data_IF_633896186346
#
_entry.id   IF_633896186346
#
_cell.length_a   1.000
_cell.length_b   1.000
_cell.length_c   1.000
_cell.angle_alpha   90.00
_cell.angle_beta   90.00
_cell.angle_gamma   90.00
#
_symmetry.space_group_name_H-M   'P 1'
#
loop_
_entity.id
_entity.type
_entity.pdbx_description
1 polymer ?
#
# COMPACT_ATOMS: atom_id res chain seq x y z
N UNK A 1 9.78 27.86 -24.50
CA UNK A 1 8.43 28.18 -23.98
C UNK A 1 7.74 26.71 -23.78
N UNK A 2 6.90 26.16 -24.80
CA UNK A 2 6.02 25.29 -24.12
C UNK A 2 6.75 23.77 -24.16
N UNK A 3 8.33 23.17 -24.32
CA UNK A 3 8.76 22.55 -23.54
C UNK A 3 9.12 22.88 -21.86
N UNK A 4 9.13 24.31 -21.57
CA UNK A 4 9.34 24.04 -20.05
C UNK A 4 8.22 24.42 -19.63
N UNK A 5 6.93 24.72 -20.49
CA UNK A 5 5.80 24.42 -19.39
C UNK A 5 5.60 23.59 -19.34
N UNK A 6 5.80 22.14 -20.37
CA UNK A 6 5.72 21.13 -19.61
C UNK A 6 6.10 20.33 -19.34
N UNK A 7 7.64 20.54 -19.15
CA UNK A 7 8.61 19.72 -17.98
C UNK A 7 8.33 20.47 -16.39
N UNK A 8 7.66 21.94 -16.35
CA UNK A 8 7.06 22.10 -15.34
C UNK A 8 5.98 21.69 -14.11
N UNK A 9 5.14 21.65 -15.52
CA UNK A 9 3.41 20.94 -14.62
C UNK A 9 3.82 19.66 -14.96
N UNK A 10 4.55 18.39 -15.56
CA UNK A 10 5.39 17.45 -15.05
C UNK A 10 6.02 17.41 -13.77
N UNK A 11 6.62 18.66 -13.34
CA UNK A 11 7.56 18.73 -12.13
C UNK A 11 6.52 18.52 -11.11
N UNK A 12 5.60 19.36 -11.15
CA UNK A 12 4.83 19.75 -10.13
C UNK A 12 3.40 18.57 -9.87
N UNK A 13 2.90 17.84 -11.10
CA UNK A 13 2.70 16.67 -11.12
C UNK A 13 3.17 15.42 -10.59
N UNK A 14 4.77 15.71 -10.15
CA UNK A 14 5.46 14.05 -9.74
C UNK A 14 5.31 14.59 -8.41
N UNK A 15 5.64 15.89 -8.05
CA UNK A 15 5.55 16.48 -6.73
C UNK A 15 4.61 16.02 -6.07
N UNK A 16 3.18 16.48 -7.00
CA UNK A 16 2.21 16.27 -6.01
C UNK A 16 1.72 14.92 -5.65
N UNK A 17 2.18 13.83 -6.42
CA UNK A 17 1.93 12.49 -6.43
C UNK A 17 2.48 11.91 -5.35
N UNK A 18 3.80 12.69 -5.31
CA UNK A 18 5.29 11.99 -4.24
C UNK A 18 4.95 12.11 -2.93
N UNK A 19 3.91 13.61 -2.57
CA UNK A 19 3.46 13.82 -1.04
C UNK A 19 2.15 13.58 -0.74
N UNK A 20 0.71 13.26 -2.20
CA UNK A 20 -0.11 12.92 -1.80
C UNK A 20 -0.33 10.87 -1.83
N UNK A 21 0.69 10.06 -2.35
CA UNK A 21 0.52 9.11 -3.04
C UNK A 21 -0.43 8.11 -1.75
N UNK A 22 0.57 8.32 -0.60
CA UNK A 22 0.07 7.25 0.96
C UNK A 22 -1.23 7.42 1.00
N UNK A 23 -1.39 8.81 0.84
CA UNK A 23 -3.15 9.42 1.16
C UNK A 23 -3.89 8.76 0.72
N UNK A 24 -4.18 8.53 -0.89
CA UNK A 24 -4.92 7.87 -1.76
C UNK A 24 -4.61 6.33 -1.87
N UNK A 25 -3.70 6.11 -1.39
CA UNK A 25 -3.58 4.17 -0.97
C UNK A 25 -4.80 4.23 0.20
N UNK A 26 -4.05 4.48 1.11
CA UNK A 26 -4.76 4.88 2.55
C UNK A 26 -6.32 4.59 2.26
N UNK A 27 -7.13 5.55 0.88
CA UNK A 27 -8.11 5.96 1.19
C UNK A 27 -8.83 4.77 0.10
N UNK A 28 -8.03 4.61 -0.36
CA UNK A 28 -8.68 3.44 -1.75
C UNK A 28 -9.28 2.08 -0.88
N UNK A 29 -8.41 2.12 0.04
CA UNK A 29 -8.13 0.30 1.21
C UNK A 29 -9.05 0.97 2.28
N UNK A 30 -9.49 2.23 2.82
CA UNK A 30 -10.56 2.42 3.22
C UNK A 30 -9.84 2.10 4.63
N UNK A 31 -8.43 2.62 4.58
CA UNK A 31 -7.50 2.40 6.08
C UNK A 31 -8.10 3.71 7.02
N UNK A 32 -8.60 2.84 8.15
CA UNK A 32 -8.60 3.76 9.42
C UNK A 32 -7.45 4.27 10.23
N UNK A 33 -7.10 5.18 10.86
CA UNK A 33 -6.17 5.16 11.78
C UNK A 33 -6.52 4.04 13.05
N UNK A 34 -5.48 3.33 13.44
CA UNK A 34 -5.18 2.28 14.81
C UNK A 34 -5.44 3.40 15.90
N UNK A 35 -5.96 3.10 17.39
CA UNK A 35 -5.81 4.06 18.09
C UNK A 35 -4.24 3.68 19.08
N UNK A 36 -3.39 4.00 19.75
CA UNK A 36 -2.82 3.21 20.59
C UNK A 36 -3.46 2.28 22.01
N UNK A 37 -4.47 3.24 22.24
CA UNK A 37 -5.55 2.29 23.38
C UNK A 37 -6.07 0.93 23.28
N UNK A 38 -6.21 1.10 21.25
CA UNK A 38 -7.42 -0.22 20.87
C UNK A 38 -6.08 -1.31 20.95
N UNK A 39 -5.08 -1.07 20.19
CA UNK A 39 -3.63 -1.96 20.26
C UNK A 39 -2.43 -1.83 20.93
N UNK A 40 -2.34 -1.70 22.22
CA UNK A 40 -1.12 -0.97 22.63
C UNK A 40 0.14 -1.78 22.23
N UNK A 41 -0.25 -3.05 22.21
CA UNK A 41 0.87 -3.69 22.01
C UNK A 41 1.40 -3.88 20.74
N UNK A 42 0.87 -3.85 19.42
CA UNK A 42 1.24 -3.50 17.89
C UNK A 42 2.19 -2.58 18.39
N UNK A 43 1.89 -1.26 18.48
CA UNK A 43 2.41 -0.22 18.53
C UNK A 43 3.89 -0.18 19.82
N UNK A 44 3.75 -1.01 21.15
CA UNK A 44 4.68 -1.33 21.04
C UNK A 44 6.20 -1.92 20.90
N UNK A 45 5.64 -2.65 20.22
CA UNK A 45 6.26 -3.91 19.23
C UNK A 45 6.98 -3.11 18.15
N UNK A 46 6.24 -2.20 17.47
CA UNK A 46 6.55 -1.70 16.44
C UNK A 46 7.61 -0.35 16.61
N UNK A 47 7.36 0.42 17.96
CA UNK A 47 8.48 1.51 18.36
C UNK A 47 9.58 0.73 18.67
N UNK A 48 9.27 -0.45 19.08
CA UNK A 48 10.72 -0.98 20.08
C UNK A 48 11.62 -1.77 18.92
N UNK A 49 10.82 -2.09 17.58
CA UNK A 49 11.89 -2.14 16.16
C UNK A 49 11.80 -1.14 15.32
N UNK A 50 11.64 -0.30 15.39
CA UNK A 50 12.05 1.45 14.81
C UNK A 50 12.95 1.77 15.73
N UNK A 51 13.00 2.21 16.66
CA UNK A 51 14.15 2.51 17.94
C UNK A 51 15.20 1.62 17.29
N UNK A 52 15.36 0.08 17.81
CA UNK A 52 16.22 -0.11 16.75
C UNK A 52 17.14 -0.31 15.58
N UNK A 53 15.90 0.28 14.70
CA UNK A 53 16.70 0.23 13.52
C UNK A 53 17.30 1.77 13.45
N UNK A 54 16.81 2.50 14.07
CA UNK A 54 16.85 4.08 13.92
C UNK A 54 15.93 5.20 13.31
N UNK A 55 15.14 3.76 12.71
CA UNK A 55 13.99 4.69 11.94
C UNK A 55 12.95 5.53 12.78
N UNK A 56 11.67 6.47 11.85
CA UNK A 56 10.56 6.90 12.68
C UNK A 56 9.68 5.41 12.69
N UNK A 57 9.27 5.29 13.79
CA UNK A 57 7.90 4.10 13.91
C UNK A 57 6.56 4.95 12.99
N UNK A 58 6.33 3.97 11.87
CA UNK A 58 5.31 5.07 11.30
C UNK A 58 3.53 4.44 12.26
N UNK A 59 2.98 5.52 11.78
CA UNK A 59 1.58 5.19 12.09
C UNK A 59 0.78 3.94 11.66
N UNK A 60 0.17 3.28 12.32
CA UNK A 60 -1.04 1.99 12.14
C UNK A 60 -1.85 2.55 11.45
N UNK A 61 -2.44 1.73 10.68
CA UNK A 61 -3.66 1.70 10.16
C UNK A 61 -4.56 0.51 9.88
N UNK A 62 -5.59 0.43 10.27
CA UNK A 62 -6.28 -1.02 9.64
C UNK A 62 -6.96 -1.13 8.53
N UNK A 63 -7.43 -1.96 7.82
CA UNK A 63 -8.62 -1.87 6.83
C UNK A 63 -9.10 -3.29 6.76
N UNK A 64 -10.37 -3.32 6.01
CA UNK A 64 -11.11 -4.64 6.46
C UNK A 64 -10.77 -5.20 4.83
N UNK A 65 -10.48 -6.20 5.32
CA UNK A 65 -10.35 -7.28 3.82
C UNK A 65 -10.43 -9.23 4.32
N UNK A 66 -10.44 -9.74 3.52
CA UNK A 66 -10.92 -10.71 3.79
C UNK A 66 -9.60 -11.81 3.72
N UNK A 67 -8.16 -11.25 2.69
CA UNK A 67 -7.05 -11.84 3.04
C UNK A 67 -6.27 -11.02 3.39
N UNK A 68 -4.97 -11.85 4.61
CA UNK A 68 -3.71 -11.59 5.44
C UNK A 68 -3.08 -10.21 4.57
N UNK A 69 -3.13 -8.79 4.43
CA UNK A 69 -2.26 -8.39 4.20
C UNK A 69 -1.56 -7.41 5.45
N UNK A 70 -0.37 -6.89 4.80
CA UNK A 70 0.50 -6.14 5.63
C UNK A 70 1.32 -4.81 4.50
N UNK A 71 1.42 -3.82 4.78
CA UNK A 71 2.56 -2.87 3.87
C UNK A 71 2.21 -1.83 4.31
N UNK A 72 3.60 -1.12 4.49
CA UNK A 72 4.09 -0.13 4.48
C UNK A 72 4.10 1.27 3.48
N UNK A 73 3.44 2.44 3.46
CA UNK A 73 3.29 3.28 2.91
C UNK A 73 4.08 4.51 2.89
N UNK A 74 4.36 5.32 2.56
CA UNK A 74 4.61 7.33 2.44
C UNK A 74 6.01 7.26 1.95
N UNK A 75 6.76 7.73 3.32
CA UNK A 75 8.33 7.60 2.71
C UNK A 75 9.16 7.60 4.38
N UNK A 76 10.12 7.22 3.71
CA UNK A 76 10.91 6.79 5.16
C UNK A 76 11.11 7.65 6.68
N UNK A 77 10.92 9.22 6.02
CA UNK A 77 10.78 10.35 7.17
C UNK A 77 9.10 10.23 7.31
N UNK A 78 8.16 9.56 6.73
CA UNK A 78 6.79 9.81 6.84
C UNK A 78 5.94 8.76 6.66
N UNK A 79 6.18 7.28 7.20
CA UNK A 79 5.37 6.15 6.97
C UNK A 79 4.33 6.22 7.03
N UNK A 80 3.09 4.78 6.94
CA UNK A 80 2.16 4.48 7.74
C UNK A 80 2.13 3.36 7.38
N UNK A 81 1.82 2.06 8.49
CA UNK A 81 2.06 0.47 8.01
C UNK A 81 0.28 0.27 7.95
N UNK A 82 -0.11 -0.39 6.81
CA UNK A 82 -1.49 -0.62 6.64
C UNK A 82 -1.76 -2.50 7.59
N UNK A 83 -2.31 -2.81 7.85
CA UNK A 83 -2.52 -3.75 8.40
C UNK A 83 -4.01 -4.23 8.24
N UNK A 84 -4.29 -5.70 7.39
CA UNK A 84 -6.28 -6.06 7.42
C UNK A 84 -6.16 -6.52 8.53
N UNK A 85 -7.75 -6.26 9.00
CA UNK A 85 -8.72 -6.93 10.23
C UNK A 85 -8.09 -8.57 10.18
N UNK A 86 -8.26 -9.38 8.90
CA UNK A 86 -7.81 -10.71 8.71
C UNK A 86 -6.77 -10.95 9.11
N UNK A 87 -5.40 -10.28 8.82
CA UNK A 87 -4.30 -10.33 9.30
C UNK A 87 -4.24 -10.30 10.62
N UNK A 88 -4.56 -9.44 11.67
CA UNK A 88 -4.94 -9.34 13.01
C UNK A 88 -5.94 -10.62 13.65
N UNK A 89 -6.25 -11.31 12.87
CA UNK A 89 -7.07 -11.98 13.40
C UNK A 89 -6.28 -13.78 13.72
N UNK A 90 -5.53 -13.57 12.28
CA UNK A 90 -5.00 -15.15 11.78
C UNK A 90 -3.68 -15.31 12.39
N UNK A 91 -3.12 -14.32 12.82
CA UNK A 91 -1.50 -14.12 13.27
C UNK A 91 -1.50 -14.01 14.61
N UNK A 92 -0.37 -14.97 15.38
CA UNK A 92 0.47 -14.45 16.91
C UNK A 92 0.98 -13.09 16.35
N UNK A 93 1.25 -13.15 18.23
CA UNK A 93 1.95 -11.40 18.25
C UNK A 93 3.57 -12.10 17.68
N UNK A 94 4.22 -13.25 17.45
CA UNK A 94 5.48 -13.66 17.07
C UNK A 94 5.46 -13.27 15.62
N UNK A 95 4.36 -13.80 14.92
CA UNK A 95 4.19 -13.78 13.52
C UNK A 95 4.10 -12.16 13.08
N UNK A 96 3.30 -11.60 14.10
CA UNK A 96 3.07 -9.88 13.39
C UNK A 96 3.84 -9.44 14.10
N UNK A 97 5.05 -9.80 15.31
CA UNK A 97 6.11 -9.16 14.96
C UNK A 97 7.19 -8.79 14.16
N UNK A 98 7.48 -10.64 13.14
CA UNK A 98 8.19 -10.49 11.89
C UNK A 98 8.06 -9.99 11.19
N UNK A 99 6.75 -9.77 10.59
CA UNK A 99 5.89 -9.58 9.43
C UNK A 99 6.17 -7.68 9.71
N UNK A 100 5.87 -6.99 10.85
CA UNK A 100 6.31 -5.87 11.24
C UNK A 100 7.90 -5.31 10.88
N UNK A 101 8.76 -6.35 11.30
CA UNK A 101 10.18 -6.15 11.06
C UNK A 101 10.07 -6.00 9.92
N UNK A 102 10.51 -7.09 8.64
CA UNK A 102 10.15 -6.90 7.32
C UNK A 102 9.66 -5.80 6.45
N UNK A 103 8.53 -4.89 7.11
CA UNK A 103 7.95 -3.66 6.90
C UNK A 103 9.01 -2.58 7.58
N UNK A 104 9.26 -2.63 8.76
CA UNK A 104 10.36 -1.66 9.07
C UNK A 104 12.13 -1.51 7.87
N UNK A 105 12.08 -3.45 7.72
CA UNK A 105 12.93 -3.37 6.73
C UNK A 105 12.81 -2.49 5.57
N UNK A 106 12.33 -2.20 4.76
CA UNK A 106 11.89 -1.09 3.70
C UNK A 106 12.22 -0.12 4.26
N UNK A 107 11.50 0.64 5.41
CA UNK A 107 11.47 1.88 5.76
C UNK A 107 12.87 2.32 6.18
N UNK A 108 13.81 1.63 6.45
CA UNK A 108 15.48 1.35 6.68
C UNK A 108 15.92 1.62 5.44
N UNK A 109 15.31 0.82 4.29
CA UNK A 109 16.04 0.79 2.96
C UNK A 109 15.80 1.73 2.38
N UNK A 110 14.61 2.53 2.77
CA UNK A 110 14.36 4.07 1.98
C UNK A 110 13.50 3.71 0.82
N UNK A 111 12.87 2.42 0.71
CA UNK A 111 12.31 2.14 -0.34
C UNK A 111 10.85 1.97 -0.52
N UNK A 112 10.03 2.36 0.98
CA UNK A 112 8.29 2.71 1.03
C UNK A 112 8.30 3.52 -0.25
N UNK A 113 8.67 4.93 -0.33
CA UNK A 113 8.64 5.79 -1.89
C UNK A 113 8.15 5.21 -2.82
N UNK A 114 9.13 4.14 -3.21
CA UNK A 114 8.93 3.82 -4.74
C UNK A 114 8.18 2.53 -4.89
N UNK A 115 7.67 1.87 -3.42
CA UNK A 115 6.54 1.06 -3.40
C UNK A 115 5.38 1.42 -3.21
N UNK A 116 5.11 2.77 -2.23
CA UNK A 116 3.94 3.48 -2.50
C UNK A 116 3.83 4.04 -3.47
N UNK A 117 4.50 4.82 -4.76
CA UNK A 117 4.32 5.34 -5.72
C UNK A 117 4.12 4.20 -6.94
N UNK A 118 4.30 3.00 -6.56
CA UNK A 118 4.01 1.71 -7.53
C UNK A 118 2.61 1.50 -7.32
N UNK A 119 1.79 1.35 -5.80
CA UNK A 119 0.83 0.67 -5.33
C UNK A 119 -0.08 1.96 -5.33
N UNK A 120 0.56 3.14 -5.88
CA UNK A 120 -0.96 4.31 -6.21
C UNK A 120 -0.93 4.58 -7.79
N UNK A 121 0.26 3.70 -8.80
CA UNK A 121 -0.20 3.96 -10.12
C UNK A 121 -0.94 2.80 -10.37
N UNK A 122 -0.44 1.34 -9.62
CA UNK A 122 -1.40 0.43 -10.11
C UNK A 122 -3.39 0.68 -9.83
N UNK A 123 -3.10 1.35 -8.31
CA UNK A 123 -4.64 1.55 -7.82
C UNK A 123 -5.25 2.91 -8.51
N UNK A 124 -4.88 3.68 -9.45
CA UNK A 124 -5.00 4.76 -10.43
C UNK A 124 -5.30 3.88 -11.63
N UNK A 125 -4.85 2.60 -12.07
CA UNK A 125 -5.33 1.67 -13.04
C UNK A 125 -6.79 0.77 -12.67
N UNK A 126 -6.35 0.65 -11.92
CA UNK A 126 -7.26 -0.27 -10.72
C UNK A 126 -8.66 0.87 -10.71
N UNK A 127 -8.46 2.05 -10.55
CA UNK A 127 -9.68 2.75 -10.45
C UNK A 127 -10.66 3.00 -11.92
N UNK A 128 -10.28 2.64 -13.00
CA UNK A 128 -10.53 2.85 -14.16
C UNK A 128 -11.93 2.17 -14.51
N UNK A 129 -12.58 0.62 -13.69
CA UNK A 129 -13.24 0.15 -13.87
C UNK A 129 -14.17 0.75 -13.56
N UNK A 130 -14.47 1.78 -12.20
CA UNK A 130 -15.65 2.33 -11.59
C UNK A 130 -16.03 3.23 -12.21
N UNK A 131 -14.46 4.16 -13.13
CA UNK A 131 -14.95 4.94 -14.27
C UNK A 131 -15.87 4.39 -15.26
N UNK A 132 -15.02 3.13 -16.09
CA UNK A 132 -16.05 2.75 -16.95
C UNK A 132 -17.89 2.78 -16.40
N UNK A 133 -17.59 2.32 -15.40
CA UNK A 133 -19.18 2.28 -14.76
C UNK A 133 -19.88 3.37 -14.38
N UNK A 134 -19.01 4.64 -13.87
CA UNK A 134 -19.87 5.92 -14.22
C UNK A 134 -20.35 6.57 -15.24
N UNK A 135 -19.36 6.14 -16.87
CA UNK A 135 -19.94 6.47 -17.62
C UNK A 135 -20.84 6.46 -18.49
N UNK A 136 -21.00 4.78 -18.24
CA UNK A 136 -22.01 3.59 -18.58
C UNK A 136 -23.37 4.42 -17.86
N UNK A 137 -23.32 4.53 -16.65
CA UNK A 137 -24.67 5.19 -15.98
C UNK A 137 -24.99 6.92 -16.81
N UNK A 138 -24.07 7.34 -16.77
CA UNK A 138 -24.27 8.51 -17.56
C UNK A 138 -24.71 9.19 -19.41
N UNK A 139 -24.29 7.43 -19.93
CA UNK A 139 -25.05 7.60 -21.39
C UNK A 139 -26.40 6.64 -21.26
N UNK A 140 -27.04 6.72 -20.14
CA UNK A 140 -28.65 6.28 -20.17
C UNK A 140 -28.68 4.47 -19.30
N UNK A 141 -27.33 4.08 -18.85
CA UNK A 141 -27.77 2.78 -18.75
C UNK A 141 -27.71 2.72 -16.93
N UNK A 142 -28.29 3.76 -16.02
CA UNK A 142 -27.98 4.26 -15.14
C UNK A 142 -29.61 3.77 -13.89
N UNK A 143 -29.97 2.69 -14.90
CA UNK A 143 -31.31 2.42 -13.95
C UNK A 143 -31.57 1.72 -13.11
N UNK A 144 -32.34 1.21 -11.81
CA UNK A 144 -31.95 0.39 -10.96
C UNK A 144 -31.73 -1.12 -10.83
N UNK A 145 -32.21 -1.36 -11.96
CA UNK A 145 -32.27 -3.19 -12.23
C UNK A 145 -31.13 -3.19 -13.45
N UNK A 146 -30.60 -2.48 -14.06
CA UNK A 146 -29.88 -1.97 -15.47
C UNK A 146 -28.30 -3.04 -14.94
N UNK A 147 -28.29 -3.93 -15.82
CA UNK A 147 -27.09 -5.03 -15.72
C UNK A 147 -26.07 -4.76 -16.32
N UNK A 148 -26.14 -3.57 -17.19
CA UNK A 148 -24.87 -2.96 -18.21
C UNK A 148 -23.65 -2.01 -17.28
N UNK A 149 -23.99 -1.73 -16.52
CA UNK A 149 -22.51 -0.32 -15.68
C UNK A 149 -21.90 -1.53 -14.80
N UNK A 150 -22.97 -2.67 -14.56
CA UNK A 150 -22.26 -3.92 -13.85
C UNK A 150 -20.76 -4.42 -14.95
N UNK A 151 -21.80 -4.89 -16.09
CA UNK A 151 -21.03 -5.64 -17.19
C UNK A 151 -19.73 -4.63 -17.80
N UNK A 152 -20.09 -3.36 -18.02
CA UNK A 152 -18.46 -2.58 -18.66
C UNK A 152 -17.60 -2.38 -17.03
N UNK A 153 -17.76 -2.47 -15.78
CA UNK A 153 -17.13 -2.63 -14.63
C UNK A 153 -16.54 -3.97 -14.97
N UNK A 154 -17.15 -5.06 -14.90
CA UNK A 154 -16.25 -6.23 -15.16
C UNK A 154 -15.21 -6.76 -16.19
N UNK A 155 -15.82 -5.87 -17.71
CA UNK A 155 -15.27 -6.16 -18.52
C UNK A 155 -13.83 -5.12 -18.18
N UNK A 156 -13.36 -3.63 -17.81
CA UNK A 156 -12.78 -2.78 -17.68
C UNK A 156 -11.74 -3.28 -16.32
N UNK A 157 -12.34 -4.21 -15.54
CA UNK A 157 -11.43 -5.14 -14.52
C UNK A 157 -10.63 -6.19 -15.10
N UNK A 158 -10.99 -6.65 -15.88
CA UNK A 158 -10.38 -7.61 -16.80
C UNK A 158 -9.38 -6.99 -17.71
N UNK A 159 -9.30 -5.91 -18.13
CA UNK A 159 -8.36 -5.18 -18.88
C UNK A 159 -7.57 -4.62 -17.72
N UNK A 160 -7.95 -4.17 -17.25
CA UNK A 160 -7.06 -3.55 -15.72
C UNK A 160 -6.22 -4.14 -15.09
N UNK A 161 -6.37 -5.15 -14.99
CA UNK A 161 -5.70 -6.42 -13.58
C UNK A 161 -4.51 -6.51 -14.23
N UNK A 162 -4.16 -6.75 -15.09
CA UNK A 162 -3.57 -7.71 -15.92
C UNK A 162 -1.70 -6.32 -15.74
N UNK A 163 -2.48 -5.08 -16.27
CA UNK A 163 -1.09 -4.07 -16.24
C UNK A 163 -0.64 -3.46 -15.26
N UNK A 164 -1.80 -3.63 -14.18
CA UNK A 164 -1.85 -3.19 -12.43
C UNK A 164 -0.92 -4.40 -11.60
N UNK A 165 -0.84 -5.52 -11.90
CA UNK A 165 -0.21 -6.18 -11.48
C UNK A 165 1.20 -6.69 -12.16
N UNK A 166 1.22 -6.55 -13.45
CA UNK A 166 2.62 -6.42 -14.20
C UNK A 166 3.62 -5.18 -13.50
N UNK A 167 2.83 -4.05 -13.40
CA UNK A 167 3.95 -3.12 -12.94
C UNK A 167 3.83 -3.07 -11.49
N UNK A 168 3.21 -3.86 -10.53
CA UNK A 168 4.11 -4.43 -9.23
C UNK A 168 4.87 -5.10 -9.31
N UNK A 169 4.61 -5.82 -9.89
CA UNK A 169 5.90 -7.09 -10.13
C UNK A 169 7.17 -6.82 -10.69
N UNK A 170 7.06 -6.07 -11.68
CA UNK A 170 8.26 -5.68 -12.12
C UNK A 170 9.17 -4.34 -11.32
N UNK A 171 8.66 -4.19 -10.36
CA UNK A 171 9.09 -2.56 -9.41
C UNK A 171 9.44 -2.88 -8.10
N UNK A 172 9.50 -4.23 -8.06
CA UNK A 172 9.77 -5.09 -6.55
C UNK A 172 10.61 -5.87 -6.99
N UNK A 173 12.36 -5.89 -7.30
CA UNK A 173 13.20 -6.56 -7.45
C UNK A 173 13.20 -7.56 -6.47
N UNK A 174 13.60 -8.66 -6.69
CA UNK A 174 13.70 -9.58 -5.72
C UNK A 174 15.40 -9.63 -4.58
N UNK A 175 15.65 -8.56 -4.67
CA UNK A 175 17.06 -8.09 -3.89
C UNK A 175 16.46 -6.81 -2.64
N UNK A 176 15.35 -6.25 -2.78
CA UNK A 176 14.72 -5.52 -2.38
C UNK A 176 14.47 -6.39 -0.92
N UNK A 177 13.31 -7.47 -1.51
CA UNK A 177 12.79 -8.49 -0.21
C UNK A 177 13.99 -8.86 0.65
N UNK A 178 14.93 -9.43 -0.22
CA UNK A 178 16.06 -9.91 0.46
C UNK A 178 16.02 -9.32 1.54
N UNK A 179 16.82 -7.86 1.45
CA UNK A 179 17.10 -7.14 2.23
C UNK A 179 16.29 -6.61 3.08
N UNK A 180 15.10 -6.73 2.75
CA UNK A 180 14.21 -6.35 4.41
C UNK A 180 13.89 -7.55 4.74
N UNK A 181 13.84 -8.77 4.39
CA UNK A 181 14.34 -10.37 5.54
C UNK A 181 15.53 -10.25 5.77
N UNK A 182 16.06 -9.80 6.01
CA UNK A 182 18.18 -9.71 6.03
C UNK A 182 17.91 -8.71 7.59
N UNK A 183 16.89 -7.51 7.33
CA UNK A 183 16.64 -6.69 8.43
C UNK A 183 16.02 -7.36 9.61
N UNK A 184 15.00 -7.89 9.21
CA UNK A 184 13.84 -8.39 10.01
C UNK A 184 14.76 -9.80 11.00
N UNK A 185 15.31 -10.32 10.00
CA UNK A 185 15.85 -11.56 10.63
C UNK A 185 17.06 -11.00 11.74
N UNK A 186 17.73 -9.94 11.90
CA UNK A 186 18.32 -9.65 12.43
C UNK A 186 17.56 -8.82 13.69
N UNK A 187 16.40 -7.79 13.81
CA UNK A 187 16.08 -7.63 14.23
C UNK A 187 14.93 -8.93 15.60
N UNK A 188 14.30 -9.36 15.10
CA UNK A 188 13.61 -10.63 15.54
C UNK A 188 14.55 -11.83 16.30
N UNK A 189 15.79 -12.13 15.99
CA UNK A 189 16.38 -13.27 16.02
C UNK A 189 16.13 -14.61 15.96
N UNK A 190 15.19 -14.42 15.15
CA UNK A 190 14.72 -15.83 14.58
C UNK A 190 14.34 -16.19 13.15
N UNK A 191 15.08 -16.88 12.78
CA UNK A 191 14.89 -16.74 11.10
C UNK A 191 14.09 -17.81 9.97
N UNK A 192 13.15 -18.34 11.52
CA UNK A 192 12.40 -19.35 10.82
C UNK A 192 10.93 -18.37 10.79
N UNK A 193 10.58 -17.44 10.94
CA UNK A 193 9.30 -16.90 11.22
C UNK A 193 8.76 -16.63 9.54
N UNK A 194 10.32 -15.96 8.92
CA UNK A 194 9.90 -15.92 7.47
C UNK A 194 10.38 -16.41 6.29
N UNK A 195 10.55 -17.73 6.76
CA UNK A 195 10.99 -18.44 5.71
C UNK A 195 10.27 -20.29 5.27
#
# INVERSE_FOLDING_TARGET
MFIAIVAILGFLLYAYIYFSSSKWVLKWYGAKKVQKSEKPLLYSILEDLASRTGVQPPEIYSFESSLPSMFTVGHASKSSLAISTSMLEMFGELELEALMAHEIGHIKNKDVGKNTFTAFLAGTIMSFPNFAMWCSMLTGFGQPEDPAPRFFRYIATAIAVPPAALLIHLKNPAKRELKADEVAVKLTKNPQVLA
#
